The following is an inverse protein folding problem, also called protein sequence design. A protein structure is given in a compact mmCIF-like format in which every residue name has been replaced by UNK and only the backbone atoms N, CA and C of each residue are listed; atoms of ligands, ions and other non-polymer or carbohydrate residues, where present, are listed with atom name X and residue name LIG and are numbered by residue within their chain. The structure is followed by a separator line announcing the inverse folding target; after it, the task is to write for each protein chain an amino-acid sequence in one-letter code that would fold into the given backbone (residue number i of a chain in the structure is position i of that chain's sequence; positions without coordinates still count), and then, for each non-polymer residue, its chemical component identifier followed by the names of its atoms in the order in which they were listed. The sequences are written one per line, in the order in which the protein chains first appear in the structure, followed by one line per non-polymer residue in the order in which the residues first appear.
data_IF_418388669107
#
_entry.id   IF_418388669107
#
_cell.length_a   1.000
_cell.length_b   1.000
_cell.length_c   1.000
_cell.angle_alpha   90.00
_cell.angle_beta   90.00
_cell.angle_gamma   90.00
#
_symmetry.space_group_name_H-M   'P 1'
#
loop_
_entity.id
_entity.type
_entity.pdbx_description
1 polymer ?
#
# COMPACT_ATOMS: atom_id res chain seq x y z
N UNK A 1 16.41 -6.70 -17.06
CA UNK A 1 14.97 -6.64 -17.82
C UNK A 1 14.36 -7.22 -17.09
N UNK A 2 14.52 -8.56 -16.38
CA UNK A 2 13.37 -9.12 -15.68
C UNK A 2 13.47 -9.27 -14.27
N UNK A 3 14.07 -8.69 -13.35
CA UNK A 3 14.46 -8.02 -11.85
C UNK A 3 13.85 -6.77 -12.01
N UNK A 4 14.19 -6.12 -12.73
CA UNK A 4 13.44 -4.92 -13.16
C UNK A 4 11.91 -4.30 -12.92
N UNK A 5 11.46 -5.36 -14.11
CA UNK A 5 10.37 -5.42 -14.28
C UNK A 5 9.50 -6.28 -13.24
N UNK A 6 9.92 -7.30 -12.63
CA UNK A 6 9.48 -7.54 -11.31
C UNK A 6 9.53 -6.77 -10.48
N UNK A 7 10.48 -5.98 -10.21
CA UNK A 7 10.27 -4.54 -8.80
C UNK A 7 9.59 -3.56 -9.41
N UNK A 8 9.46 -3.42 -10.42
CA UNK A 8 8.08 -2.28 -10.91
C UNK A 8 7.15 -2.77 -10.60
N UNK A 9 6.68 -3.65 -10.98
CA UNK A 9 5.55 -4.74 -10.75
C UNK A 9 5.23 -4.77 -9.11
N UNK A 10 6.24 -4.90 -8.38
CA UNK A 10 5.83 -4.87 -6.85
C UNK A 10 5.61 -3.35 -6.60
N UNK A 11 6.45 -2.72 -6.68
CA UNK A 11 6.21 -1.07 -6.62
C UNK A 11 4.74 -0.67 -6.51
N UNK A 12 4.20 -0.96 -8.25
CA UNK A 12 3.01 -0.91 -8.51
C UNK A 12 1.93 -1.22 -7.58
N UNK A 13 1.90 -2.94 -7.50
CA UNK A 13 1.34 -3.01 -6.29
C UNK A 13 0.89 -2.49 -5.18
N UNK A 14 2.08 -2.12 -4.37
CA UNK A 14 2.74 -1.35 -3.08
C UNK A 14 1.83 -0.20 -3.54
N UNK A 15 1.84 0.71 -4.33
CA UNK A 15 1.52 1.66 -4.55
C UNK A 15 0.13 1.36 -4.45
N UNK A 16 -0.78 0.82 -5.27
CA UNK A 16 -2.19 0.12 -5.40
C UNK A 16 -2.80 0.17 -3.79
N UNK A 17 -1.99 -0.63 -3.35
CA UNK A 17 -2.79 -0.81 -1.70
C UNK A 17 -2.69 0.22 -0.61
N UNK A 18 -1.55 1.52 -0.92
CA UNK A 18 -1.32 2.38 -0.06
C UNK A 18 -2.23 3.39 -0.67
N UNK A 19 -2.95 3.05 -2.07
CA UNK A 19 -4.02 4.80 -2.61
C UNK A 19 -5.31 3.74 -1.95
N UNK A 20 -5.73 2.62 -2.02
CA UNK A 20 -6.87 1.46 -1.35
C UNK A 20 -7.17 1.64 0.05
N UNK A 21 -6.10 2.01 1.13
CA UNK A 21 -5.54 2.59 2.50
C UNK A 21 -6.24 3.88 2.94
N UNK A 22 -6.05 4.61 2.24
CA UNK A 22 -5.79 6.33 1.77
C UNK A 22 -7.09 6.29 1.60
N UNK A 23 -8.08 5.57 0.54
CA UNK A 23 -9.29 5.82 -0.11
C UNK A 23 -10.65 5.44 1.08
N UNK A 24 -9.79 4.36 1.66
CA UNK A 24 -11.21 3.38 3.01
C UNK A 24 -11.04 4.79 4.00
N UNK A 25 -9.71 5.30 4.27
CA UNK A 25 -9.54 5.77 5.55
C UNK A 25 -10.04 7.11 5.11
N UNK A 26 -10.16 7.81 4.25
CA UNK A 26 -11.05 8.98 3.73
C UNK A 26 -12.26 8.69 3.56
N UNK A 27 -12.79 8.07 3.25
CA UNK A 27 -14.06 7.72 3.47
C UNK A 27 -14.93 7.39 4.18
N UNK A 28 -14.42 6.82 5.90
CA UNK A 28 -14.79 6.53 6.66
C UNK A 28 -13.78 7.46 7.65
N UNK A 29 -13.55 8.50 7.39
CA UNK A 29 -13.52 9.86 8.48
C UNK A 29 -14.14 10.45 8.97
N UNK A 30 -15.51 10.25 8.50
CA UNK A 30 -16.61 10.45 9.35
C UNK A 30 -17.54 9.83 9.69
N UNK A 31 -17.18 8.66 10.23
CA UNK A 31 -17.69 7.65 10.97
C UNK A 31 -17.22 7.04 12.04
N UNK A 32 -18.48 7.84 13.26
CA UNK A 32 -17.89 7.67 14.55
C UNK A 32 -17.29 5.88 15.22
N UNK A 33 -16.08 6.39 15.43
CA UNK A 33 -15.76 5.26 16.16
C UNK A 33 -14.71 3.92 15.27
N UNK A 34 -14.17 4.90 13.76
CA UNK A 34 -13.57 4.64 12.88
C UNK A 34 -11.89 4.33 13.49
N UNK A 35 -11.16 2.96 12.88
CA UNK A 35 -9.94 3.27 13.50
C UNK A 35 -9.33 3.03 12.09
N UNK A 36 -8.31 4.02 11.79
CA UNK A 36 -7.57 4.21 10.54
C UNK A 36 -6.81 2.97 10.60
N UNK A 37 -6.66 2.87 9.53
CA UNK A 37 -5.48 1.42 9.26
C UNK A 37 -4.42 2.26 8.12
N UNK A 38 -3.04 1.83 8.30
CA UNK A 38 -1.96 2.01 7.83
C UNK A 38 -1.39 1.55 7.37
N UNK A 39 -0.52 1.17 5.67
CA UNK A 39 -0.02 0.11 5.33
C UNK A 39 1.73 0.36 5.34
N UNK A 40 2.42 0.03 6.33
CA UNK A 40 3.64 -0.19 5.98
C UNK A 40 4.40 -1.27 5.07
N UNK A 41 5.57 -1.01 4.57
CA UNK A 41 6.08 -1.55 3.64
C UNK A 41 7.24 -1.72 3.82
N UNK A 42 7.51 -2.92 3.87
CA UNK A 42 9.32 -3.63 4.21
C UNK A 42 9.69 -4.15 3.48
N UNK A 43 11.39 -3.78 2.90
CA UNK A 43 12.08 -4.70 2.14
C UNK A 43 12.02 -5.80 2.33
N UNK A 44 12.16 -6.72 0.98
CA UNK A 44 12.59 -8.00 0.42
C UNK A 44 13.59 -8.27 1.54
N UNK A 45 14.20 -9.45 1.90
CA UNK A 45 15.95 -9.64 2.16
C UNK A 45 16.56 -10.20 0.54
N UNK A 46 17.71 -9.41 0.72
CA UNK A 46 18.89 -9.28 -0.42
C UNK A 46 18.97 -10.87 -0.88
N UNK A 47 19.12 -11.37 -2.18
CA UNK A 47 19.42 -12.20 -2.35
C UNK A 47 20.63 -12.13 -3.40
#
# INVERSE_FOLDING_TARGET
MLRSLHTAATDMEAMQTNLDNVANNLANVNTTAFKKSTAEFQDLYYQ
#
